data_IF_235751408284
#
_entry.id   IF_235751408284
#
_cell.length_a   1.000
_cell.length_b   1.000
_cell.length_c   1.000
_cell.angle_alpha   90.00
_cell.angle_beta   90.00
_cell.angle_gamma   90.00
#
_symmetry.space_group_name_H-M   'P 1'
#
loop_
_entity.id
_entity.type
_entity.pdbx_description
1 polymer ?
#
# COMPACT_ATOMS: atom_id res chain seq x y z
N UNK A 1 50.10 -14.94 -14.00
CA UNK A 1 49.72 -15.72 -12.98
C UNK A 1 48.37 -14.44 -12.33
N UNK A 2 48.52 -13.95 -11.50
CA UNK A 2 48.35 -13.07 -10.56
C UNK A 2 47.24 -12.47 -11.16
N UNK A 3 47.38 -11.48 -12.15
CA UNK A 3 45.85 -10.78 -12.91
C UNK A 3 45.52 -11.89 -13.55
N UNK A 4 45.99 -12.98 -14.30
CA UNK A 4 44.69 -13.56 -14.74
C UNK A 4 44.13 -14.70 -13.88
N UNK A 5 44.10 -14.84 -12.64
CA UNK A 5 44.10 -15.47 -11.48
C UNK A 5 42.47 -14.71 -11.05
N UNK A 6 43.14 -13.35 -10.53
CA UNK A 6 42.45 -12.30 -10.21
C UNK A 6 40.98 -12.30 -11.31
N UNK A 7 41.26 -12.06 -12.63
CA UNK A 7 40.04 -11.54 -13.70
C UNK A 7 39.51 -13.07 -13.41
N UNK A 8 39.60 -14.28 -13.53
CA UNK A 8 38.53 -15.42 -13.36
C UNK A 8 38.04 -15.01 -12.08
N UNK A 9 38.88 -14.66 -10.88
CA UNK A 9 38.10 -14.72 -9.37
C UNK A 9 36.67 -13.38 -9.56
N UNK A 10 37.32 -12.43 -10.81
CA UNK A 10 36.38 -11.03 -10.98
C UNK A 10 34.89 -11.70 -11.51
N UNK A 11 35.18 -12.47 -12.96
CA UNK A 11 34.52 -13.36 -13.57
C UNK A 11 33.42 -14.18 -12.49
N UNK A 12 33.89 -15.11 -12.01
CA UNK A 12 33.09 -15.78 -11.24
C UNK A 12 32.42 -15.22 -9.94
N UNK A 13 32.96 -14.05 -9.54
CA UNK A 13 32.02 -13.52 -8.66
C UNK A 13 30.84 -12.72 -9.53
N UNK A 14 31.24 -12.11 -10.97
CA UNK A 14 30.55 -11.62 -10.98
C UNK A 14 29.00 -12.68 -11.20
N UNK A 15 29.62 -13.66 -11.92
CA UNK A 15 28.41 -14.99 -12.06
C UNK A 15 27.94 -15.17 -11.10
N UNK A 16 28.15 -15.30 -9.77
CA UNK A 16 27.44 -15.58 -8.83
C UNK A 16 26.19 -14.44 -8.20
N UNK A 17 27.12 -13.66 -8.45
CA UNK A 17 25.79 -12.27 -8.48
C UNK A 17 24.85 -12.30 -9.65
N UNK A 18 25.23 -12.44 -11.06
CA UNK A 18 24.33 -12.36 -11.75
C UNK A 18 22.57 -13.77 -11.21
N UNK A 19 23.36 -14.70 -10.95
CA UNK A 19 22.31 -15.85 -10.23
C UNK A 19 21.55 -15.38 -9.36
N UNK A 20 21.85 -14.09 -8.17
CA UNK A 20 21.05 -14.61 -7.78
C UNK A 20 20.05 -13.35 -8.14
N UNK A 21 20.43 -12.10 -8.89
CA UNK A 21 19.25 -11.51 -9.28
C UNK A 21 18.25 -12.35 -10.11
N UNK A 22 18.71 -13.12 -10.93
CA UNK A 22 17.44 -13.52 -11.62
C UNK A 22 16.38 -14.73 -10.76
N UNK A 23 17.06 -15.54 -9.77
CA UNK A 23 16.02 -16.06 -8.84
C UNK A 23 15.18 -15.19 -8.13
N UNK A 24 15.73 -13.62 -7.67
CA UNK A 24 14.49 -12.96 -7.03
C UNK A 24 13.37 -12.60 -8.21
N UNK A 25 13.84 -11.99 -9.20
CA UNK A 25 12.89 -11.75 -10.09
C UNK A 25 11.79 -12.47 -10.66
N UNK A 26 12.22 -14.12 -10.35
CA UNK A 26 11.54 -15.39 -10.60
C UNK A 26 9.99 -15.20 -9.17
N UNK A 27 10.94 -14.99 -8.47
CA UNK A 27 9.67 -14.93 -6.62
C UNK A 27 8.79 -13.66 -7.11
N UNK A 28 9.35 -12.84 -7.61
CA UNK A 28 8.41 -11.23 -7.94
C UNK A 28 7.30 -11.75 -8.94
N UNK A 29 7.82 -12.46 -10.27
CA UNK A 29 7.11 -12.76 -10.99
C UNK A 29 5.55 -13.80 -10.46
N UNK A 30 6.01 -14.93 -9.71
CA UNK A 30 5.21 -15.55 -9.35
C UNK A 30 4.17 -14.64 -7.99
N UNK A 31 4.31 -14.38 -7.33
CA UNK A 31 4.11 -13.07 -6.32
C UNK A 31 3.02 -12.18 -6.96
N UNK A 32 3.33 -11.60 -8.26
CA UNK A 32 2.51 -10.69 -9.10
C UNK A 32 1.77 -11.71 -9.57
N UNK A 33 1.48 -12.93 -9.85
CA UNK A 33 0.74 -13.89 -10.80
C UNK A 33 -0.24 -14.03 -9.23
N UNK A 34 -0.10 -14.27 -8.44
CA UNK A 34 -0.43 -14.55 -7.07
C UNK A 34 -1.59 -13.45 -6.71
N UNK A 35 -1.12 -12.10 -6.49
CA UNK A 35 -1.88 -11.24 -6.20
C UNK A 35 -2.71 -10.97 -7.30
N UNK A 36 -2.39 -11.01 -8.65
CA UNK A 36 -3.29 -10.83 -9.61
C UNK A 36 -4.82 -11.98 -9.74
N UNK A 37 -4.46 -13.03 -8.93
CA UNK A 37 -5.38 -14.11 -8.25
C UNK A 37 -6.05 -13.76 -7.18
N UNK A 38 -6.27 -12.11 -6.86
CA UNK A 38 -6.83 -11.82 -5.23
C UNK A 38 -6.31 -13.00 -4.10
N UNK A 39 -5.27 -13.49 -4.59
CA UNK A 39 -4.28 -14.08 -3.50
C UNK A 39 -3.35 -13.44 -2.52
N UNK A 40 -3.52 -12.10 -1.95
CA UNK A 40 -3.02 -11.58 -1.41
C UNK A 40 -1.79 -11.50 0.05
N UNK A 41 -2.23 -12.92 0.76
CA UNK A 41 -1.68 -12.90 1.55
C UNK A 41 -0.37 -13.38 1.11
N UNK A 42 -0.34 -14.72 0.39
CA UNK A 42 0.52 -15.32 -0.46
C UNK A 42 1.54 -13.84 -1.30
N UNK A 43 1.24 -13.10 -1.93
CA UNK A 43 2.01 -12.58 -2.18
C UNK A 43 3.07 -11.23 -1.86
N UNK A 44 2.08 -11.23 -0.16
CA UNK A 44 2.78 -10.15 0.86
C UNK A 44 4.14 -11.01 1.24
N UNK A 45 3.67 -12.11 1.22
CA UNK A 45 4.75 -12.94 2.18
C UNK A 45 6.17 -12.83 1.71
N UNK A 46 5.95 -12.90 -0.29
CA UNK A 46 6.89 -12.91 -1.11
C UNK A 46 7.66 -11.53 -1.05
N UNK A 47 6.69 -10.80 -1.28
CA UNK A 47 7.28 -9.24 -1.04
C UNK A 47 7.71 -8.93 -0.09
N UNK A 48 7.84 -8.79 0.96
CA UNK A 48 8.02 -8.68 2.53
C UNK A 48 9.48 -9.05 2.39
N UNK A 49 9.43 -10.31 1.98
CA UNK A 49 10.83 -11.17 1.91
C UNK A 49 11.79 -10.76 0.97
N UNK A 50 11.42 -9.91 -0.37
CA UNK A 50 12.07 -9.38 -0.69
C UNK A 50 12.59 -8.36 -0.35
N UNK A 51 12.20 -7.42 0.37
CA UNK A 51 12.20 -6.12 0.72
C UNK A 51 13.01 -6.34 1.71
N UNK A 52 13.15 -7.41 2.44
CA UNK A 52 13.81 -7.83 3.82
C UNK A 52 15.37 -8.45 3.16
N UNK A 53 15.21 -8.69 2.04
CA UNK A 53 16.51 -9.15 1.31
C UNK A 53 17.07 -7.90 0.71
N UNK A 54 16.62 -6.41 0.68
CA UNK A 54 17.12 -5.00 0.62
C UNK A 54 16.41 -4.83 -0.63
N UNK A 55 15.90 -5.35 -1.22
CA UNK A 55 15.57 -4.89 -2.92
C UNK A 55 14.35 -4.10 -2.46
N UNK A 56 14.30 -3.21 -3.25
CA UNK A 56 13.51 -1.66 -2.70
C UNK A 56 13.35 -1.48 -4.56
N UNK A 57 11.52 -0.98 -4.42
CA UNK A 57 11.33 -0.48 -5.69
C UNK A 57 10.00 0.39 -5.47
N UNK A 58 9.29 1.11 -6.20
CA UNK A 58 7.81 1.70 -5.76
C UNK A 58 6.64 0.48 -6.56
N UNK A 59 7.06 -0.68 -7.07
CA UNK A 59 6.15 -1.72 -7.77
C UNK A 59 6.06 -2.20 -6.72
N UNK A 60 7.30 -2.76 -5.63
CA UNK A 60 7.05 -3.19 -4.63
C UNK A 60 6.47 -2.83 -3.17
N UNK A 61 6.64 -1.30 -3.07
CA UNK A 61 6.08 -0.54 -2.24
C UNK A 61 4.39 -1.04 -2.11
N UNK A 62 3.98 -0.30 -3.99
CA UNK A 62 2.76 -0.37 -4.10
C UNK A 62 1.96 -1.60 -3.78
N UNK A 63 2.73 -2.48 -4.15
CA UNK A 63 1.33 -4.28 -4.41
C UNK A 63 1.71 -4.33 -2.74
N UNK A 64 2.83 -4.07 -1.75
CA UNK A 64 2.50 -4.43 -0.49
C UNK A 64 1.31 -3.80 -0.38
N UNK A 65 1.53 -2.41 -0.17
CA UNK A 65 0.37 -1.38 0.30
C UNK A 65 -1.42 -2.07 -0.06
N UNK A 66 -0.96 -2.20 -1.10
CA UNK A 66 -2.33 -2.86 -1.96
C UNK A 66 -2.49 -3.74 -1.47
N UNK A 67 -1.92 -4.85 -0.75
CA UNK A 67 -2.33 -6.82 -0.72
C UNK A 67 -2.94 -6.28 0.72
N UNK A 68 -2.10 -5.33 2.02
CA UNK A 68 -2.58 -4.74 3.03
C UNK A 68 -3.83 -3.91 3.14
N UNK A 69 -4.82 -2.95 1.91
CA UNK A 69 -5.55 -2.13 1.66
C UNK A 69 -6.83 -2.91 1.38
N UNK A 70 -6.29 -4.04 1.00
CA UNK A 70 -7.55 -4.78 -0.11
C UNK A 70 -7.81 -5.98 1.22
N UNK A 71 -6.92 -6.36 2.28
CA UNK A 71 -7.69 -7.05 3.48
C UNK A 71 -7.85 -6.55 4.50
N UNK A 72 -8.52 -4.99 4.47
CA UNK A 72 -8.42 -4.02 5.25
C UNK A 72 -7.54 -3.52 6.59
N UNK A 73 -6.79 -4.05 5.98
CA UNK A 73 -5.54 -3.26 7.04
C UNK A 73 -4.52 -2.28 6.88
N UNK A 74 -5.24 -1.00 7.09
CA UNK A 74 -5.49 -0.17 6.81
C UNK A 74 -4.00 0.66 7.94
N UNK A 75 -3.63 0.07 8.72
CA UNK A 75 -1.88 0.39 9.44
C UNK A 75 -1.08 -0.03 8.70
N UNK A 76 -1.04 -1.38 8.44
CA UNK A 76 0.08 -1.49 7.42
C UNK A 76 0.17 -0.84 5.64
N UNK A 77 -1.38 -0.84 5.04
CA UNK A 77 -1.47 -0.33 4.45
C UNK A 77 -0.68 0.89 3.95
N UNK A 78 -0.94 1.81 4.67
CA UNK A 78 -0.53 3.72 5.07
C UNK A 78 1.11 3.74 5.82
N UNK A 79 1.98 2.41 6.14
CA UNK A 79 3.01 2.47 5.94
C UNK A 79 3.58 2.07 4.77
N UNK A 80 3.44 1.23 4.13
CA UNK A 80 4.04 0.79 2.93
C UNK A 80 3.44 1.85 1.87
N UNK A 81 2.04 2.37 1.45
CA UNK A 81 1.98 3.37 0.50
C UNK A 81 3.10 5.06 0.83
N UNK A 82 2.65 5.26 2.04
CA UNK A 82 3.85 6.38 3.13
C UNK A 82 5.11 5.80 2.13
N UNK A 83 6.09 5.09 2.29
CA UNK A 83 7.22 4.99 1.73
C UNK A 83 7.64 4.84 0.29
N UNK A 84 6.58 4.37 -0.23
CA UNK A 84 6.22 4.62 -1.51
C UNK A 84 6.19 5.87 -2.03
N UNK A 85 5.35 6.77 -1.84
CA UNK A 85 5.54 8.17 -1.86
C UNK A 85 6.77 9.14 -1.22
N UNK A 86 7.22 8.57 -0.12
CA UNK A 86 8.21 9.05 0.63
C UNK A 86 9.96 8.98 -0.43
N UNK A 87 9.95 7.51 -0.68
CA UNK A 87 10.91 7.70 -1.66
C UNK A 87 11.11 7.47 -3.10
N UNK A 88 10.24 6.80 -3.46
CA UNK A 88 9.71 7.02 -4.74
C UNK A 88 8.66 7.89 -5.55
N UNK A 89 8.58 9.48 -5.13
CA UNK A 89 7.59 9.97 -5.64
C UNK A 89 7.13 10.60 -6.63
N UNK A 90 8.32 10.57 -7.32
CA UNK A 90 8.26 10.05 -9.24
C UNK A 90 7.44 8.98 -9.82
N UNK A 91 7.62 8.22 -9.09
CA UNK A 91 6.67 6.42 -9.68
C UNK A 91 5.45 6.82 -8.73
N UNK A 92 5.21 7.87 -7.84
CA UNK A 92 3.71 7.34 -6.94
C UNK A 92 2.75 7.86 -7.87
N UNK A 93 1.64 7.23 -7.87
CA UNK A 93 0.35 7.51 -8.63
C UNK A 93 -0.43 8.23 -7.79
N UNK A 94 -1.61 9.00 -8.68
CA UNK A 94 -2.68 9.49 -8.09
C UNK A 94 -3.38 9.00 -6.59
N UNK A 95 -3.61 7.30 -6.99
CA UNK A 95 -4.84 6.79 -6.63
C UNK A 95 -3.57 5.92 -4.94
N UNK A 96 -2.28 6.33 -5.19
CA UNK A 96 -1.48 6.08 -4.36
C UNK A 96 -1.85 6.62 -3.05
N UNK A 97 -1.75 8.05 -3.78
CA UNK A 97 -1.68 9.39 -2.47
C UNK A 97 -3.40 8.92 -1.68
N UNK A 98 -4.78 8.73 -2.81
CA UNK A 98 -5.92 8.33 -2.29
C UNK A 98 -5.90 7.50 -1.26
N UNK A 99 -5.14 5.99 -1.71
CA UNK A 99 -5.34 5.05 -0.60
C UNK A 99 -4.60 5.23 0.51
N UNK A 100 -3.63 5.63 0.61
CA UNK A 100 -2.76 6.34 1.66
C UNK A 100 -3.91 7.36 2.44
N UNK A 101 -4.72 8.32 2.26
CA UNK A 101 -5.34 9.49 2.79
C UNK A 101 -6.61 8.31 3.13
N UNK A 102 -7.11 7.53 2.63
CA UNK A 102 -8.53 6.70 3.39
C UNK A 102 -7.90 5.93 4.51
N UNK A 103 -6.73 5.16 4.22
CA UNK A 103 -6.42 4.51 5.59
C UNK A 103 -6.07 4.89 6.21
N UNK A 104 -5.34 6.52 6.53
CA UNK A 104 -5.19 7.25 7.83
C UNK A 104 -6.44 7.99 8.15
N UNK A 105 -7.61 7.93 7.27
CA UNK A 105 -9.04 8.26 7.62
C UNK A 105 -9.42 6.94 8.44
N UNK A 106 -9.16 6.29 8.03
CA UNK A 106 -9.81 4.75 9.16
C UNK A 106 -8.47 4.64 10.47
N UNK A 107 -7.79 5.24 10.60
CA UNK A 107 -6.93 5.18 11.85
C UNK A 107 -7.02 6.76 12.58
N UNK A 108 -7.39 7.40 12.67
CA UNK A 108 -8.65 8.52 12.98
C UNK A 108 -7.12 9.73 12.34
N UNK A 109 -6.09 9.43 11.97
CA UNK A 109 -5.10 10.51 11.66
C UNK A 109 -5.88 11.00 10.19
N UNK A 110 -6.77 12.16 10.58
CA UNK A 110 -7.51 13.09 9.82
C UNK A 110 -6.76 14.36 9.11
N UNK A 111 -6.31 14.72 9.89
CA UNK A 111 -4.74 16.30 9.33
C UNK A 111 -3.91 15.56 8.00
N UNK A 112 -3.55 14.53 8.19
CA UNK A 112 -2.60 13.48 7.36
C UNK A 112 -3.68 13.41 6.28
N UNK A 113 -4.41 12.49 6.49
CA UNK A 113 -5.30 12.11 5.53
C UNK A 113 -5.82 13.06 4.70
N UNK A 114 -5.90 14.49 4.96
CA UNK A 114 -6.80 15.42 4.16
C UNK A 114 -5.53 16.03 3.42
N UNK A 115 -3.89 15.90 4.29
CA UNK A 115 -3.24 16.63 3.17
C UNK A 115 -2.90 15.82 2.07
N UNK A 116 -2.46 14.21 2.58
CA UNK A 116 -2.70 13.46 1.05
C UNK A 116 -3.90 13.77 0.01
N UNK A 117 -5.18 13.61 0.53
CA UNK A 117 -6.01 14.44 -0.23
C UNK A 117 -5.90 15.50 -1.20
N UNK A 118 -5.56 16.73 -0.45
CA UNK A 118 -5.27 17.41 -0.93
C UNK A 118 -4.27 17.68 -2.64
N UNK A 119 -3.05 17.09 -1.93
CA UNK A 119 -1.90 16.32 -3.09
C UNK A 119 -2.93 15.24 -4.46
N UNK A 120 -3.57 14.49 -3.97
CA UNK A 120 -4.78 13.46 -4.76
C UNK A 120 -5.14 14.52 -5.72
N UNK A 121 -5.98 15.51 -5.32
CA UNK A 121 -6.49 16.67 -5.81
C UNK A 121 -5.68 17.43 -7.21
N UNK A 122 -4.48 18.05 -6.33
CA UNK A 122 -3.18 18.70 -7.05
C UNK A 122 -3.00 17.66 -8.35
N UNK A 123 -2.92 16.64 -8.48
CA UNK A 123 -2.63 15.55 -9.03
C UNK A 123 -3.34 15.34 -10.43
N UNK A 124 -4.86 16.01 -10.09
CA UNK A 124 -5.34 15.59 -10.97
C UNK A 124 -6.50 14.13 -11.33
N UNK A 125 -6.46 13.21 -9.26
CA UNK A 125 -7.33 12.23 -9.47
C UNK A 125 -8.50 12.70 -10.12
N UNK A 126 -9.69 10.86 -10.21
CA UNK A 126 -10.81 10.98 -10.11
C UNK A 126 -11.61 12.36 -10.14
N UNK A 127 -12.17 12.57 -11.02
CA UNK A 127 -12.98 14.10 -10.66
C UNK A 127 -13.74 14.10 -10.27
N UNK A 128 -14.96 13.16 -10.17
CA UNK A 128 -15.84 12.53 -9.38
C UNK A 128 -15.51 12.17 -8.31
N UNK A 129 -14.61 11.88 -7.39
CA UNK A 129 -13.64 11.88 -5.98
C UNK A 129 -13.54 13.39 -6.05
N UNK A 130 -12.41 14.23 -6.57
CA UNK A 130 -12.31 15.71 -6.35
C UNK A 130 -13.73 16.14 -5.94
N UNK A 131 -14.70 16.16 -7.06
CA UNK A 131 -16.11 16.84 -6.47
C UNK A 131 -16.65 16.42 -5.65
N UNK A 132 -16.81 15.43 -4.85
CA UNK A 132 -17.23 15.07 -3.53
C UNK A 132 -15.90 15.37 -2.19
N UNK A 133 -15.20 15.14 -2.26
CA UNK A 133 -14.15 16.42 -1.31
C UNK A 133 -14.71 18.07 -1.24
N UNK A 134 -14.42 18.68 -2.40
CA UNK A 134 -14.46 19.63 -3.07
C UNK A 134 -15.90 20.47 -2.01
N UNK A 135 -17.02 19.66 -2.44
CA UNK A 135 -17.88 19.51 -2.08
C UNK A 135 -18.38 19.92 -0.26
N UNK A 136 -17.42 19.19 0.43
CA UNK A 136 -17.56 18.77 1.96
C UNK A 136 -16.00 19.03 2.22
N UNK A 137 -15.54 19.67 2.37
CA UNK A 137 -13.73 19.92 2.84
C UNK A 137 -13.71 19.40 4.24
N UNK A 138 -14.62 19.83 4.68
CA UNK A 138 -14.39 19.98 6.50
C UNK A 138 -16.07 18.64 6.85
N UNK A 139 -15.73 17.80 6.22
CA UNK A 139 -16.87 16.70 6.24
C UNK A 139 -17.31 16.05 7.98
N UNK A 140 -16.13 16.06 8.49
CA UNK A 140 -15.72 15.97 9.91
C UNK A 140 -16.64 16.54 10.76
N UNK A 141 -16.50 17.84 10.83
CA UNK A 141 -17.51 18.80 11.62
C UNK A 141 -18.74 19.00 11.30
N UNK A 142 -18.97 18.66 9.81
CA UNK A 142 -20.45 18.46 9.11
C UNK A 142 -21.37 17.01 9.87
N UNK A 143 -20.60 16.09 10.04
CA UNK A 143 -20.97 15.02 10.68
C UNK A 143 -21.17 15.04 12.25
N UNK A 144 -20.36 15.90 12.82
CA UNK A 144 -19.86 16.02 14.21
C UNK A 144 -21.41 17.05 14.70
N UNK A 145 -21.12 18.14 14.21
CA UNK A 145 -22.34 18.72 14.31
C UNK A 145 -24.12 18.46 14.13
N UNK A 146 -24.42 17.56 12.97
CA UNK A 146 -25.60 16.55 13.38
C UNK A 146 -25.93 15.79 14.69
N UNK A 147 -26.73 16.24 15.44
CA UNK A 147 -27.76 15.89 16.22
C UNK A 147 -28.17 14.11 15.94
N UNK A 148 -27.00 13.43 16.69
CA UNK A 148 -27.92 11.80 16.47
C UNK A 148 -29.22 11.76 16.36
N UNK A 149 -29.90 11.94 15.08
CA UNK A 149 -31.51 11.51 15.54
C UNK A 149 -31.93 10.33 15.08
N UNK A 150 -31.28 8.95 15.95
CA UNK A 150 -31.32 7.90 15.96
C UNK A 150 -31.53 7.48 17.31
N UNK A 151 -33.23 6.85 17.99
CA UNK A 151 -32.99 6.42 18.84
C UNK A 151 -32.71 4.48 18.81
N UNK A 152 -31.72 4.52 19.86
CA UNK A 152 -31.67 2.97 19.90
C UNK A 152 -32.57 2.11 20.72
N UNK A 153 -33.10 1.31 20.12
CA UNK A 153 -34.07 0.54 21.25
C UNK A 153 -33.26 -1.17 21.03
N UNK A 154 -32.76 -1.98 21.84
CA UNK A 154 -33.38 -3.31 21.99
C UNK A 154 -33.98 -3.89 21.55
N UNK A 155 -33.55 -5.05 20.54
CA UNK A 155 -34.56 -5.07 20.22
C UNK A 155 -34.65 -7.02 20.79
N UNK A 156 -35.47 -7.61 20.67
CA UNK A 156 -35.91 -8.99 21.32
C UNK A 156 -35.20 -10.17 20.44
N UNK A 157 -34.54 -9.96 19.74
CA UNK A 157 -33.51 -11.16 18.39
C UNK A 157 -32.53 -11.34 19.36
N UNK A 158 -32.74 -12.31 19.91
CA UNK A 158 -31.35 -12.71 20.07
C UNK A 158 -31.50 -14.29 20.59
N UNK A 159 -30.54 -15.11 19.54
CA UNK A 159 -30.64 -16.38 19.38
C UNK A 159 -29.21 -16.82 20.42
N UNK A 160 -29.44 -17.47 21.11
CA UNK A 160 -28.14 -18.55 21.84
C UNK A 160 -27.23 -18.91 20.67
N UNK A 161 -27.32 -18.73 19.83
CA UNK A 161 -26.14 -18.96 18.74
C UNK A 161 -26.29 -17.54 17.81
N UNK A 162 -26.10 -16.42 18.08
CA UNK A 162 -25.82 -15.25 17.36
C UNK A 162 -24.45 -14.25 17.58
N UNK A 163 -23.60 -14.69 17.03
CA UNK A 163 -22.25 -14.57 16.82
C UNK A 163 -22.30 -12.58 16.69
#
# INVERSE_FOLDING_TARGET
MKTLLQKIFLIALVLICANVVYSQNSKIKKATKNFDKYSFIDARDVYLKVVEDGYQSAQIYKKLGDTYYYNSDYNNAAKWYKKLIDEFPDEAQPLDYYRTAQSLKSLDMYDESDELMRAYIAMNGSGGLIQKYNNNPDYLNSISDKEKDYQIQKTGINSSTSD
#
